data_IF_722593381762
#
_entry.id   IF_722593381762
#
_cell.length_a   1.000
_cell.length_b   1.000
_cell.length_c   1.000
_cell.angle_alpha   90.00
_cell.angle_beta   90.00
_cell.angle_gamma   90.00
#
_symmetry.space_group_name_H-M   'P 1'
#
loop_
_entity.id
_entity.type
_entity.pdbx_description
1 polymer ?
#
# COMPACT_ATOMS: atom_id res chain seq x y z
N UNK A 1 -8.05 -17.49 -14.20
CA UNK A 1 -9.41 -16.75 -15.00
C UNK A 1 -10.64 -17.72 -15.03
N UNK A 2 -11.71 -17.76 -14.72
CA UNK A 2 -12.62 -18.88 -15.32
C UNK A 2 -13.12 -18.64 -16.49
N UNK A 3 -13.91 -19.74 -16.99
CA UNK A 3 -14.77 -19.29 -18.30
C UNK A 3 -15.67 -19.90 -17.70
N UNK A 4 -16.82 -19.53 -18.55
CA UNK A 4 -18.90 -19.77 -18.26
C UNK A 4 -19.83 -19.50 -19.40
N UNK A 5 -19.97 -20.06 -20.30
CA UNK A 5 -21.35 -20.55 -21.40
C UNK A 5 -22.31 -19.54 -21.13
N UNK A 6 -22.42 -18.36 -21.32
CA UNK A 6 -23.92 -17.74 -20.94
C UNK A 6 -25.02 -17.33 -22.38
N UNK A 7 -26.63 -16.98 -22.13
CA UNK A 7 -27.14 -16.38 -23.24
C UNK A 7 -26.77 -15.54 -24.12
N UNK A 8 -25.25 -15.23 -24.09
CA UNK A 8 -25.18 -14.16 -25.04
C UNK A 8 -23.93 -14.50 -25.59
N UNK A 9 -22.88 -15.60 -24.68
CA UNK A 9 -21.58 -15.92 -25.83
C UNK A 9 -21.09 -16.90 -24.42
N UNK A 10 -19.85 -16.79 -24.80
CA UNK A 10 -18.81 -17.49 -23.89
C UNK A 10 -18.25 -16.18 -23.14
N UNK A 11 -18.10 -16.36 -21.90
CA UNK A 11 -17.34 -15.34 -20.89
C UNK A 11 -16.60 -15.90 -20.16
N UNK A 12 -15.27 -15.12 -20.24
CA UNK A 12 -14.14 -15.36 -19.30
C UNK A 12 -14.01 -14.09 -17.91
N UNK A 13 -13.77 -14.18 -17.22
CA UNK A 13 -13.73 -13.28 -15.82
C UNK A 13 -12.59 -13.88 -14.89
N UNK A 14 -12.01 -13.03 -14.18
CA UNK A 14 -10.66 -13.24 -12.78
C UNK A 14 -11.52 -14.41 -12.27
N UNK A 15 -10.61 -14.67 -11.54
CA UNK A 15 -10.95 -15.56 -10.34
C UNK A 15 -10.95 -15.22 -9.21
N UNK A 16 -11.18 -15.99 -8.06
CA UNK A 16 -11.80 -15.57 -7.10
C UNK A 16 -11.14 -14.51 -6.25
N UNK A 17 -9.93 -14.73 -6.76
CA UNK A 17 -9.42 -13.38 -6.16
C UNK A 17 -8.55 -12.55 -7.18
N UNK A 18 -8.44 -10.87 -7.18
CA UNK A 18 -7.84 -10.16 -8.12
C UNK A 18 -7.28 -9.27 -7.52
N UNK A 19 -6.45 -8.99 -7.56
CA UNK A 19 -5.37 -7.38 -7.42
C UNK A 19 -5.52 -6.38 -7.73
N UNK A 20 -5.90 -5.16 -6.95
CA UNK A 20 -6.56 -4.04 -7.84
C UNK A 20 -5.77 -2.81 -8.54
N UNK A 21 -4.34 -3.52 -8.31
CA UNK A 21 -3.53 -2.92 -9.46
C UNK A 21 -3.23 -3.83 -10.20
N UNK A 22 -3.78 -4.89 -10.79
CA UNK A 22 -3.81 -5.83 -11.87
C UNK A 22 -4.52 -5.66 -12.96
N UNK A 23 -4.20 -5.77 -14.39
CA UNK A 23 -5.44 -5.61 -15.09
C UNK A 23 -6.41 -6.99 -14.42
N UNK A 24 -7.64 -6.54 -14.80
CA UNK A 24 -8.91 -7.23 -14.13
C UNK A 24 -9.73 -7.10 -15.18
N UNK A 25 -9.94 -8.47 -16.52
CA UNK A 25 -10.50 -8.53 -17.69
C UNK A 25 -12.14 -9.35 -17.52
N UNK A 26 -12.96 -8.81 -17.74
CA UNK A 26 -13.99 -9.34 -17.82
C UNK A 26 -14.12 -9.46 -19.86
N UNK A 27 -14.01 -10.91 -20.62
CA UNK A 27 -13.89 -10.84 -21.44
C UNK A 27 -15.43 -11.63 -22.53
N UNK A 28 -15.66 -11.32 -23.48
CA UNK A 28 -16.90 -12.39 -23.94
C UNK A 28 -16.81 -12.37 -25.58
N UNK A 29 -16.92 -13.86 -26.10
CA UNK A 29 -16.60 -14.31 -27.00
C UNK A 29 -17.76 -14.28 -27.53
N UNK A 30 -17.98 -14.85 -28.80
CA UNK A 30 -18.99 -14.94 -29.57
C UNK A 30 -20.47 -13.84 -29.30
N UNK A 31 -20.07 -12.85 -28.87
CA UNK A 31 -21.61 -11.84 -28.15
C UNK A 31 -22.38 -11.79 -29.26
N UNK A 32 -23.52 -11.96 -29.49
CA UNK A 32 -24.74 -11.60 -30.38
C UNK A 32 -24.94 -10.24 -29.85
N UNK A 33 -24.65 -9.01 -28.41
CA UNK A 33 -25.58 -8.40 -28.65
C UNK A 33 -24.19 -6.85 -29.19
N UNK A 34 -24.90 -6.41 -29.29
CA UNK A 34 -23.77 -4.99 -30.33
C UNK A 34 -23.25 -4.21 -29.22
N UNK A 35 -24.28 -4.37 -27.75
CA UNK A 35 -23.25 -3.44 -26.37
C UNK A 35 -23.63 -4.43 -25.22
N UNK A 36 -22.78 -3.99 -24.57
CA UNK A 36 -22.85 -4.71 -23.26
C UNK A 36 -22.63 -4.18 -21.96
N UNK A 37 -23.58 -4.26 -21.03
CA UNK A 37 -23.42 -3.41 -19.46
C UNK A 37 -23.27 -4.05 -18.57
N UNK A 38 -21.82 -3.47 -17.74
CA UNK A 38 -21.30 -3.65 -16.59
C UNK A 38 -21.55 -2.88 -15.44
N UNK A 39 -22.02 -4.25 -14.73
CA UNK A 39 -22.40 -3.10 -12.88
C UNK A 39 -21.69 -3.80 -12.12
N UNK A 40 -21.00 -3.28 -11.38
CA UNK A 40 -19.53 -2.92 -10.50
C UNK A 40 -20.17 -2.83 -9.34
N UNK A 41 -20.03 -4.10 -7.62
CA UNK A 41 -20.51 -3.25 -6.98
C UNK A 41 -19.74 -3.59 -5.75
N UNK A 42 -19.47 -2.60 -4.70
CA UNK A 42 -18.67 -3.50 -3.49
C UNK A 42 -19.83 -3.66 -2.69
N UNK A 43 -19.83 -5.48 -1.84
CA UNK A 43 -20.78 -5.75 -1.24
C UNK A 43 -20.56 -4.84 -0.10
N UNK A 44 -19.56 -4.63 0.44
CA UNK A 44 -19.65 -3.89 2.20
C UNK A 44 -20.00 -2.67 2.34
N UNK A 45 -19.82 -1.67 1.01
CA UNK A 45 -20.63 -0.71 1.36
C UNK A 45 -21.36 -0.47 0.44
N UNK A 46 -21.97 -1.41 -0.42
CA UNK A 46 -23.25 -1.05 -1.98
C UNK A 46 -22.73 -0.24 -2.56
N UNK A 47 -21.43 0.78 -2.89
CA UNK A 47 -20.95 1.71 -3.81
C UNK A 47 -20.88 0.70 -5.34
N UNK A 48 -21.64 1.31 -6.33
CA UNK A 48 -22.15 0.30 -7.29
C UNK A 48 -21.53 1.57 -8.90
N UNK A 49 -20.96 1.12 -9.35
CA UNK A 49 -20.21 1.83 -10.77
C UNK A 49 -21.22 0.96 -11.99
N UNK A 50 -21.43 1.42 -12.63
CA UNK A 50 -22.08 0.93 -14.37
C UNK A 50 -21.17 1.50 -15.24
N UNK A 51 -20.70 0.59 -16.45
CA UNK A 51 -20.35 0.77 -17.78
C UNK A 51 -20.66 0.41 -19.04
N UNK A 52 -20.92 1.15 -19.65
CA UNK A 52 -21.15 0.43 -20.95
C UNK A 52 -20.42 0.24 -22.10
N UNK A 53 -20.55 -0.98 -22.94
CA UNK A 53 -19.24 -1.17 -23.72
C UNK A 53 -19.90 -1.74 -25.24
N UNK A 54 -19.19 -0.96 -26.28
CA UNK A 54 -19.92 -1.77 -27.41
C UNK A 54 -19.20 -2.76 -27.64
N UNK A 55 -19.60 -3.77 -27.96
CA UNK A 55 -19.15 -5.33 -28.82
C UNK A 55 -18.58 -5.07 -30.45
N UNK A 56 -17.14 -5.68 -30.30
CA UNK A 56 -16.78 -5.11 -31.83
C UNK A 56 -16.10 -6.52 -32.35
N UNK A 57 -16.65 -6.96 -33.47
CA UNK A 57 -16.52 -8.17 -34.16
C UNK A 57 -16.88 -9.48 -33.30
N UNK A 58 -18.36 -9.89 -32.49
CA UNK A 58 -18.24 -10.19 -31.90
C UNK A 58 -17.54 -10.63 -30.21
N UNK A 59 -16.53 -9.86 -29.74
CA UNK A 59 -15.90 -9.62 -29.15
C UNK A 59 -16.21 -8.39 -27.93
N UNK A 60 -15.96 -8.40 -26.46
CA UNK A 60 -15.69 -7.70 -25.74
C UNK A 60 -14.22 -7.95 -24.74
N UNK A 61 -14.01 -7.19 -24.55
CA UNK A 61 -12.73 -7.13 -23.53
C UNK A 61 -13.11 -5.48 -23.04
N UNK A 62 -13.08 -5.78 -21.32
CA UNK A 62 -12.79 -4.99 -20.21
C UNK A 62 -12.36 -4.86 -19.49
N UNK A 63 -11.22 -4.15 -18.82
CA UNK A 63 -10.37 -4.34 -17.88
C UNK A 63 -11.16 -3.39 -16.99
N UNK A 64 -11.34 -4.05 -15.74
CA UNK A 64 -12.15 -3.35 -14.44
C UNK A 64 -11.71 -2.80 -13.49
N UNK A 65 -10.17 -3.07 -13.53
CA UNK A 65 -9.14 -2.88 -12.34
C UNK A 65 -9.13 -1.28 -12.20
N UNK A 66 -9.50 -0.54 -12.59
CA UNK A 66 -9.76 0.99 -12.14
C UNK A 66 -10.83 1.38 -11.19
N UNK A 67 -11.81 0.42 -11.70
CA UNK A 67 -13.04 0.51 -11.19
C UNK A 67 -13.07 0.26 -9.58
N UNK A 68 -12.76 -1.29 -9.29
CA UNK A 68 -12.10 -1.45 -8.50
C UNK A 68 -11.04 -1.26 -7.49
N UNK A 69 -10.30 -0.46 -7.97
CA UNK A 69 -9.35 0.76 -7.43
C UNK A 69 -10.15 1.99 -6.54
N UNK A 70 -11.31 1.82 -7.16
CA UNK A 70 -11.87 3.28 -6.56
C UNK A 70 -13.12 2.92 -5.08
N UNK A 71 -13.27 1.57 -5.35
CA UNK A 71 -13.45 1.42 -3.80
C UNK A 71 -13.03 1.49 -2.65
N UNK A 72 -11.60 1.15 -2.75
CA UNK A 72 -10.65 1.39 -1.62
C UNK A 72 -10.56 3.19 -0.87
N UNK A 73 -10.51 3.03 0.13
CA UNK A 73 -10.76 4.54 0.71
C UNK A 73 -9.21 4.41 0.64
N UNK A 74 -8.32 5.41 0.23
CA UNK A 74 -6.66 5.80 0.86
C UNK A 74 -6.46 6.19 1.89
N UNK A 75 -7.97 6.62 2.62
CA UNK A 75 -7.51 7.46 4.08
C UNK A 75 -7.93 5.90 5.27
N UNK A 76 -8.39 4.76 4.76
CA UNK A 76 -8.37 3.66 5.66
C UNK A 76 -8.27 2.51 4.45
N UNK A 77 -7.50 2.85 3.88
CA UNK A 77 -6.72 1.01 3.72
C UNK A 77 -5.64 0.56 4.21
N UNK A 78 -5.42 0.61 5.41
CA UNK A 78 -4.71 0.03 6.25
C UNK A 78 -5.61 -1.11 6.23
N UNK A 79 -7.10 -0.29 7.43
CA UNK A 79 -7.71 -0.93 7.90
C UNK A 79 -9.08 -1.91 6.77
N UNK A 80 -9.08 -1.53 5.54
CA UNK A 80 -9.51 -2.35 4.62
C UNK A 80 -9.21 -2.66 3.05
N UNK A 81 -7.85 -3.56 3.45
CA UNK A 81 -7.28 -4.08 2.15
C UNK A 81 -7.89 -4.84 1.01
N UNK A 82 -8.86 -5.20 1.79
CA UNK A 82 -9.46 -6.40 0.78
C UNK A 82 -10.92 -6.00 0.98
N UNK A 83 -11.81 -6.34 -0.32
CA UNK A 83 -13.13 -6.41 -0.47
C UNK A 83 -13.61 -7.23 -1.41
N UNK A 84 -14.82 -7.49 -1.29
CA UNK A 84 -15.31 -8.27 -2.67
C UNK A 84 -16.49 -7.91 -3.09
N UNK A 85 -16.07 -8.03 -4.20
CA UNK A 85 -16.50 -7.09 -5.69
C UNK A 85 -17.67 -8.20 -6.11
N UNK A 86 -19.07 -7.66 -6.16
CA UNK A 86 -20.24 -8.06 -7.48
C UNK A 86 -19.85 -7.84 -8.47
N UNK A 87 -19.83 -8.70 -9.45
CA UNK A 87 -20.40 -8.02 -11.36
C UNK A 87 -21.08 -8.63 -11.37
N UNK A 88 -22.05 -7.87 -12.15
CA UNK A 88 -22.87 -8.02 -13.46
C UNK A 88 -23.11 -7.54 -14.45
N UNK A 89 -22.98 -8.77 -15.48
CA UNK A 89 -23.36 -8.62 -16.88
C UNK A 89 -24.52 -8.75 -17.40
N UNK A 90 -25.15 -7.03 -17.96
CA UNK A 90 -26.34 -7.17 -18.11
C UNK A 90 -26.74 -6.45 -19.69
N UNK A 91 -27.46 -7.35 -19.97
CA UNK A 91 -28.24 -7.13 -21.54
C UNK A 91 -28.60 -5.80 -21.27
N UNK A 92 -28.21 -4.57 -22.32
CA UNK A 92 -28.84 -3.04 -21.80
C UNK A 92 -30.05 -2.58 -23.07
N UNK A 93 -30.82 -3.86 -23.50
CA UNK A 93 -31.97 -3.60 -24.23
C UNK A 93 -32.85 -4.30 -22.95
N UNK A 94 -32.64 -5.05 -22.68
CA UNK A 94 -33.61 -6.13 -21.72
C UNK A 94 -33.85 -5.37 -20.30
N UNK A 95 -32.23 -4.25 -20.27
CA UNK A 95 -31.70 -4.39 -18.55
C UNK A 95 -32.39 -5.68 -17.59
N UNK A 96 -32.00 -6.97 -18.48
CA UNK A 96 -31.97 -8.49 -17.44
C UNK A 96 -30.19 -8.55 -17.54
N UNK A 97 -29.99 -9.33 -16.45
CA UNK A 97 -28.47 -9.39 -16.43
C UNK A 97 -28.60 -10.90 -17.10
N UNK A 98 -27.37 -10.98 -16.98
CA UNK A 98 -27.01 -12.23 -17.78
C UNK A 98 -26.33 -13.43 -17.11
N UNK A 99 -25.05 -12.97 -16.20
CA UNK A 99 -24.51 -13.58 -15.34
C UNK A 99 -23.91 -12.19 -14.39
N UNK A 100 -23.53 -12.85 -13.39
CA UNK A 100 -23.24 -12.45 -12.48
C UNK A 100 -21.83 -13.63 -11.35
N UNK A 101 -20.81 -12.60 -10.94
CA UNK A 101 -19.41 -13.49 -10.63
C UNK A 101 -19.49 -12.20 -9.21
N UNK A 102 -18.73 -13.30 -8.07
CA UNK A 102 -17.69 -12.40 -7.18
C UNK A 102 -16.37 -12.60 -7.45
N UNK A 103 -15.33 -11.57 -7.09
CA UNK A 103 -13.97 -12.18 -6.75
C UNK A 103 -13.56 -11.18 -5.35
N UNK A 104 -12.83 -11.45 -4.71
CA UNK A 104 -12.29 -11.14 -3.85
C UNK A 104 -11.42 -10.01 -4.23
N UNK A 105 -11.27 -8.18 -4.19
CA UNK A 105 -10.42 -7.40 -4.67
C UNK A 105 -9.19 -7.39 -3.35
N UNK A 106 -8.00 -7.52 -3.75
CA UNK A 106 -6.95 -6.80 -2.47
C UNK A 106 -6.00 -5.81 -2.80
N UNK A 107 -5.75 -4.69 -2.17
CA UNK A 107 -5.10 -3.70 -2.37
C UNK A 107 -3.39 -4.37 -2.67
N UNK A 108 -3.27 -4.36 -3.70
CA UNK A 108 -1.67 -5.13 -4.11
C UNK A 108 -1.63 -5.30 -5.52
N UNK A 109 -0.22 -5.72 -6.13
CA UNK A 109 -0.21 -5.89 -7.20
C UNK A 109 1.21 -6.72 -7.49
N UNK A 110 0.33 -7.99 -7.71
CA UNK A 110 1.15 -9.46 -8.01
C UNK A 110 1.19 -9.49 -9.45
N UNK A 111 2.62 -9.49 -10.25
CA UNK A 111 2.71 -10.29 -11.68
C UNK A 111 1.73 -11.18 -12.06
N UNK A 112 1.26 -11.77 -13.37
CA UNK A 112 0.37 -12.32 -13.49
C UNK A 112 1.40 -13.42 -13.42
N UNK A 113 0.99 -15.21 -13.02
CA UNK A 113 1.43 -15.99 -12.86
C UNK A 113 2.77 -16.48 -11.91
N UNK A 114 2.96 -14.94 -10.76
CA UNK A 114 3.24 -14.82 -9.67
C UNK A 114 2.89 -15.79 -8.79
N UNK A 115 3.12 -16.79 -8.22
CA UNK A 115 3.03 -17.29 -6.29
C UNK A 115 3.28 -16.73 -5.33
N UNK A 116 2.14 -16.23 -4.56
CA UNK A 116 2.31 -15.53 -2.97
C UNK A 116 3.52 -15.87 -2.40
N UNK A 117 4.74 -15.78 -1.97
CA UNK A 117 5.83 -15.83 -1.75
C UNK A 117 6.39 -14.78 -0.29
N UNK A 118 5.06 -14.69 0.54
CA UNK A 118 5.34 -13.99 1.79
C UNK A 118 6.49 -14.38 2.73
N UNK A 119 7.31 -13.70 3.08
CA UNK A 119 8.37 -13.83 3.96
C UNK A 119 8.27 -15.03 4.81
N UNK A 120 9.04 -15.41 4.93
CA UNK A 120 9.42 -17.02 5.42
C UNK A 120 9.79 -16.61 7.27
N UNK A 121 10.53 -15.50 6.63
CA UNK A 121 10.82 -15.01 8.64
C UNK A 121 10.59 -13.92 8.47
N UNK A 122 10.13 -13.09 9.67
CA UNK A 122 10.21 -12.22 10.13
C UNK A 122 10.56 -11.69 11.41
N UNK A 123 11.33 -10.94 11.23
CA UNK A 123 11.95 -10.22 12.42
C UNK A 123 11.07 -9.32 13.51
N UNK A 124 10.92 -10.13 14.67
CA UNK A 124 9.42 -9.91 15.93
C UNK A 124 10.65 -8.65 16.92
N UNK A 125 9.80 -7.17 16.78
CA UNK A 125 10.60 -6.61 17.84
C UNK A 125 9.98 -6.29 18.94
N UNK A 126 10.15 -6.65 20.20
CA UNK A 126 10.10 -6.22 21.48
C UNK A 126 9.28 -4.96 21.70
N UNK A 127 8.04 -5.17 22.38
CA UNK A 127 7.73 -3.84 22.89
C UNK A 127 6.96 -3.35 21.59
N UNK A 128 6.77 -3.47 20.14
CA UNK A 128 6.17 -2.74 19.13
C UNK A 128 5.22 -3.34 18.70
N UNK A 129 4.27 -2.11 18.36
CA UNK A 129 3.18 -3.02 17.68
C UNK A 129 3.25 -3.83 16.78
N UNK A 130 3.08 -4.76 16.64
CA UNK A 130 3.75 -5.69 15.30
C UNK A 130 2.44 -6.58 15.09
N UNK A 131 2.17 -6.79 14.01
CA UNK A 131 0.68 -7.65 13.75
C UNK A 131 1.15 -8.63 12.31
N UNK A 132 0.68 -9.76 12.52
CA UNK A 132 1.04 -10.31 10.79
C UNK A 132 -0.25 -10.48 10.05
N UNK A 133 -0.29 -10.26 9.16
CA UNK A 133 -1.34 -10.16 8.13
C UNK A 133 -1.48 -11.57 7.28
N UNK A 134 -2.88 -12.33 7.51
CA UNK A 134 -3.23 -13.48 7.01
C UNK A 134 -4.58 -13.40 5.73
N UNK A 135 -4.38 -13.79 5.16
CA UNK A 135 -5.63 -14.20 4.16
C UNK A 135 -6.53 -15.65 4.19
N UNK A 136 -7.22 -15.21 4.91
CA UNK A 136 -8.43 -16.28 5.49
C UNK A 136 -10.01 -16.12 5.22
N UNK A 137 -10.72 -17.30 4.87
CA UNK A 137 -12.16 -16.70 4.64
C UNK A 137 -12.49 -15.95 3.73
N UNK A 138 -11.68 -15.43 2.52
CA UNK A 138 -11.93 -13.98 1.64
C UNK A 138 -11.31 -13.08 2.14
N UNK A 139 -11.14 -12.89 3.51
CA UNK A 139 -10.60 -11.74 3.68
C UNK A 139 -9.01 -11.59 4.39
N UNK A 140 -8.56 -10.41 4.60
CA UNK A 140 -7.20 -10.12 5.39
C UNK A 140 -7.69 -10.04 6.74
N UNK A 141 -6.98 -10.60 7.81
CA UNK A 141 -6.95 -10.60 9.29
C UNK A 141 -4.92 -10.33 9.52
N UNK A 142 -5.43 -8.75 10.66
CA UNK A 142 -4.60 -8.64 11.13
C UNK A 142 -4.20 -9.40 13.16
N UNK A 143 -3.04 -10.26 13.03
CA UNK A 143 -3.41 -11.25 14.31
C UNK A 143 -2.10 -10.45 15.00
N UNK A 144 -2.87 -10.00 16.19
CA UNK A 144 -1.46 -9.10 17.30
C UNK A 144 -1.01 -10.52 17.57
N UNK A 145 0.71 -10.29 17.52
CA UNK A 145 1.70 -10.54 18.12
C UNK A 145 2.15 -10.08 19.71
N UNK A 146 1.52 -10.77 20.53
CA UNK A 146 2.01 -10.24 22.00
C UNK A 146 2.96 -10.99 22.61
N UNK A 147 3.59 -10.93 23.30
CA UNK A 147 4.95 -11.52 24.29
C UNK A 147 4.29 -12.70 25.21
N UNK A 148 3.27 -12.55 25.72
CA UNK A 148 2.52 -13.54 25.79
C UNK A 148 2.03 -15.02 25.56
N UNK A 149 1.51 -14.56 23.87
CA UNK A 149 1.33 -15.62 23.12
C UNK A 149 2.51 -16.27 22.55
N UNK A 150 4.22 -15.85 22.57
CA UNK A 150 5.39 -16.17 21.63
C UNK A 150 6.30 -16.75 23.11
N UNK A 151 5.99 -16.58 24.33
CA UNK A 151 6.08 -17.06 25.64
C UNK A 151 5.77 -18.34 25.86
N UNK A 152 4.02 -18.52 25.66
CA UNK A 152 3.48 -19.87 25.57
C UNK A 152 4.33 -20.64 24.97
N UNK A 153 4.69 -20.61 23.36
CA UNK A 153 5.03 -21.49 22.41
C UNK A 153 5.95 -22.25 22.62
N UNK A 154 7.63 -20.70 22.38
CA UNK A 154 8.64 -21.30 22.21
C UNK A 154 9.41 -20.15 22.55
N UNK A 155 10.54 -20.17 23.77
CA UNK A 155 11.02 -19.36 23.49
C UNK A 155 11.80 -18.50 22.36
N UNK A 156 12.15 -18.88 21.61
CA UNK A 156 12.87 -18.57 20.31
C UNK A 156 12.16 -18.28 18.83
N UNK A 157 11.50 -19.42 18.50
CA UNK A 157 11.42 -19.64 17.23
C UNK A 157 9.25 -19.46 17.68
N UNK A 158 8.53 -18.79 16.97
CA UNK A 158 7.21 -19.02 16.18
C UNK A 158 6.96 -19.13 14.75
N UNK A 159 6.25 -20.61 14.35
CA UNK A 159 5.81 -20.66 12.97
C UNK A 159 4.25 -20.56 13.07
N UNK A 160 3.81 -19.22 12.23
CA UNK A 160 2.12 -19.60 11.70
C UNK A 160 2.15 -20.45 10.51
N UNK A 161 0.88 -21.14 10.55
CA UNK A 161 0.60 -21.70 9.27
C UNK A 161 -0.63 -20.37 8.89
N UNK A 162 -0.22 -20.04 7.41
CA UNK A 162 -1.41 -19.08 6.85
C UNK A 162 -1.62 -20.00 5.52
N UNK A 163 -3.12 -20.17 4.91
CA UNK A 163 -3.70 -20.42 3.83
C UNK A 163 -3.82 -18.55 2.94
N UNK A 164 -3.09 -18.90 1.99
CA UNK A 164 -3.08 -17.94 0.62
C UNK A 164 -3.92 -18.43 -0.71
N UNK A 165 -4.98 -18.28 -1.01
CA UNK A 165 -5.13 -19.14 -2.23
C UNK A 165 -5.72 -20.60 -2.14
N UNK A 166 -7.20 -21.04 -2.83
CA UNK A 166 -6.41 -22.56 -2.93
C UNK A 166 -5.65 -23.48 -2.73
N UNK A 167 -4.90 -24.10 -1.40
CA UNK A 167 -4.18 -25.01 -1.62
C UNK A 167 -2.75 -24.43 -1.36
N UNK A 168 -2.71 -23.50 -1.22
CA UNK A 168 -1.00 -23.24 -0.94
C UNK A 168 -1.28 -22.28 0.74
N UNK A 169 -0.32 -23.50 1.51
CA UNK A 169 -0.31 -23.19 2.75
C UNK A 169 1.38 -23.05 2.94
N UNK A 170 1.36 -21.47 3.62
CA UNK A 170 2.72 -21.29 3.99
C UNK A 170 3.02 -20.89 5.66
N UNK A 171 4.01 -20.98 5.72
CA UNK A 171 4.34 -21.06 7.07
C UNK A 171 5.71 -19.69 7.52
N UNK A 172 5.61 -19.10 8.57
CA UNK A 172 6.09 -18.06 8.88
C UNK A 172 7.06 -18.07 10.18
N UNK A 173 8.31 -17.86 10.37
CA UNK A 173 9.12 -18.30 11.44
C UNK A 173 9.48 -16.88 11.85
N UNK A 174 9.06 -16.28 12.87
CA UNK A 174 9.70 -15.01 13.76
C UNK A 174 10.84 -15.73 14.48
N UNK A 175 11.87 -14.54 14.15
CA UNK A 175 12.79 -14.17 15.02
C UNK A 175 12.92 -13.15 15.94
N UNK A 176 13.21 -13.57 17.05
CA UNK A 176 12.93 -12.27 18.01
C UNK A 176 14.08 -11.33 18.10
N UNK A 177 14.10 -10.26 17.67
CA UNK A 177 14.61 -9.12 17.82
C UNK A 177 14.79 -8.25 18.94
N UNK A 178 15.99 -7.88 19.92
CA UNK A 178 15.47 -7.29 21.32
C UNK A 178 15.73 -5.51 20.91
N UNK A 179 16.01 -5.13 19.91
CA UNK A 179 16.66 -3.81 19.66
C UNK A 179 15.36 -2.85 20.26
N UNK A 180 15.68 -2.03 20.75
CA UNK A 180 14.65 -0.82 21.66
C UNK A 180 14.69 0.14 20.96
N UNK A 181 15.51 0.92 20.06
CA UNK A 181 16.03 2.08 20.03
C UNK A 181 15.84 2.23 18.42
N UNK A 182 15.29 2.34 17.87
CA UNK A 182 15.01 3.34 16.30
C UNK A 182 13.63 3.96 16.07
N UNK A 183 12.97 3.67 14.88
CA UNK A 183 11.82 4.31 13.87
C UNK A 183 11.58 3.17 13.75
N UNK A 184 10.01 2.80 13.90
CA UNK A 184 9.09 1.40 13.76
C UNK A 184 8.28 2.05 12.70
N UNK A 185 8.58 1.70 11.52
CA UNK A 185 7.84 1.35 10.20
C UNK A 185 6.75 0.40 9.75
N UNK A 186 5.27 0.94 9.52
CA UNK A 186 4.81 -0.16 8.88
C UNK A 186 4.97 0.03 7.75
N UNK A 187 4.30 -1.09 6.12
CA UNK A 187 4.02 -0.63 4.81
C UNK A 187 2.99 -1.97 4.86
N UNK A 188 2.08 -1.22 3.57
CA UNK A 188 1.78 -2.14 2.70
C UNK A 188 2.56 -3.14 1.96
N UNK A 189 2.26 -4.03 1.50
CA UNK A 189 3.22 -4.86 0.57
C UNK A 189 2.67 -4.72 -0.69
N UNK A 190 3.01 -5.23 -1.33
CA UNK A 190 2.90 -6.08 -3.15
C UNK A 190 1.43 -6.74 -2.58
N UNK A 191 1.58 -7.30 -2.16
CA UNK A 191 0.78 -8.29 -1.70
C UNK A 191 -0.73 -7.87 -0.81
N UNK A 192 -0.94 -6.53 -0.31
CA UNK A 192 -1.62 -6.39 0.20
C UNK A 192 -1.53 -6.69 1.83
N UNK A 193 -0.49 -7.08 2.17
CA UNK A 193 -0.13 -7.71 3.71
C UNK A 193 0.86 -6.77 4.36
N UNK A 194 0.54 -6.60 6.13
CA UNK A 194 1.08 -5.44 6.46
C UNK A 194 2.94 -5.52 6.74
N UNK A 195 3.90 -5.17 6.56
CA UNK A 195 4.95 -5.66 6.91
C UNK A 195 5.48 -4.42 7.87
N UNK A 196 6.39 -4.88 9.29
CA UNK A 196 6.58 -3.90 9.87
C UNK A 196 8.56 -3.91 9.92
N UNK A 197 9.02 -2.84 10.07
CA UNK A 197 10.53 -3.04 10.79
C UNK A 197 10.66 -1.91 11.78
N UNK A 198 11.96 -2.18 12.42
CA UNK A 198 12.70 -1.23 13.42
C UNK A 198 14.03 -1.23 12.64
N UNK A 199 14.06 0.74 11.87
CA UNK A 199 15.25 0.96 11.78
C UNK A 199 15.90 1.85 12.59
N UNK A 200 17.14 1.36 12.49
CA UNK A 200 18.75 2.16 12.86
C UNK A 200 18.05 3.76 12.25
N UNK A 201 18.14 4.82 13.28
CA UNK A 201 18.24 6.43 12.84
C UNK A 201 19.93 6.71 12.36
N UNK A 202 19.48 7.11 11.26
CA UNK A 202 21.19 7.97 10.30
C UNK A 202 20.99 9.53 10.56
N UNK A 203 21.37 10.00 9.51
CA UNK A 203 21.61 11.90 9.74
C UNK A 203 19.61 12.08 9.33
N UNK A 204 19.99 13.14 10.69
CA UNK A 204 18.68 13.82 10.02
C UNK A 204 19.16 14.96 9.13
N UNK A 205 18.45 15.45 7.82
CA UNK A 205 18.71 16.97 7.69
C UNK A 205 17.37 17.60 7.80
N UNK A 206 17.50 18.73 7.76
CA UNK A 206 16.43 20.13 7.78
C UNK A 206 16.93 20.93 6.60
N UNK A 207 16.05 20.78 5.54
CA UNK A 207 15.72 21.97 4.66
C UNK A 207 14.93 23.40 5.03
N UNK A 208 15.52 24.57 4.52
CA UNK A 208 15.15 25.69 4.88
C UNK A 208 14.48 26.24 3.71
N UNK A 209 13.17 26.51 3.41
CA UNK A 209 12.89 26.51 2.51
C UNK A 209 12.08 27.65 2.15
N UNK A 210 12.17 28.84 1.45
CA UNK A 210 11.53 30.39 1.64
C UNK A 210 9.76 30.08 0.78
N UNK A 211 9.32 30.49 1.53
CA UNK A 211 7.61 30.63 0.61
C UNK A 211 6.96 31.99 0.85
N UNK A 212 5.98 32.36 0.10
CA UNK A 212 5.65 33.66 0.00
C UNK A 212 6.03 34.59 -0.95
N UNK A 213 6.11 35.79 -1.08
CA UNK A 213 6.56 37.03 -1.69
C UNK A 213 7.80 37.50 -1.00
N UNK A 214 8.61 38.09 -1.38
CA UNK A 214 9.57 38.89 -0.47
C UNK A 214 9.15 40.36 0.05
N UNK A 215 9.06 40.73 0.75
CA UNK A 215 9.07 42.23 1.38
C UNK A 215 9.73 42.61 1.44
N UNK A 216 10.09 44.00 0.21
CA UNK A 216 11.13 44.81 0.31
C UNK A 216 10.11 46.34 0.92
N UNK A 217 11.25 46.82 1.73
CA UNK A 217 10.94 48.13 2.40
C UNK A 217 12.50 48.67 2.45
N UNK A 218 11.74 50.04 1.76
CA UNK A 218 13.09 51.26 1.63
C UNK A 218 13.18 51.87 2.86
N UNK A 219 14.09 51.82 3.26
CA UNK A 219 14.52 53.06 4.44
C UNK A 219 15.58 54.03 3.85
N UNK A 220 15.36 54.99 4.10
CA UNK A 220 16.18 56.04 4.11
C UNK A 220 16.80 56.73 5.90
N UNK A 221 18.18 56.83 5.35
CA UNK A 221 19.02 56.81 6.96
C UNK A 221 18.13 58.22 7.26
N UNK A 222 18.40 58.75 8.43
CA UNK A 222 18.23 59.93 8.99
C UNK A 222 18.40 61.16 8.38
N UNK A 223 20.05 61.53 7.37
CA UNK A 223 19.80 62.68 6.96
C UNK A 223 19.53 62.55 5.47
N UNK A 224 18.80 61.16 4.69
CA UNK A 224 18.01 61.31 3.61
C UNK A 224 19.69 61.06 2.28
N UNK A 225 20.57 60.30 2.99
CA UNK A 225 22.18 60.40 1.77
C UNK A 225 21.74 58.93 1.23
N UNK A 226 21.40 58.11 1.57
CA UNK A 226 21.52 56.57 1.48
C UNK A 226 19.86 56.06 1.67
N UNK A 227 19.32 55.44 0.57
CA UNK A 227 18.22 54.10 0.39
C UNK A 227 19.18 52.66 0.60
N UNK A 228 18.50 52.13 1.86
CA UNK A 228 18.62 50.95 2.14
C UNK A 228 17.54 49.88 1.95
N UNK A 229 17.44 48.41 0.76
CA UNK A 229 16.43 48.00 0.37
C UNK A 229 16.67 47.09 1.63
N UNK A 230 15.50 46.67 2.43
CA UNK A 230 15.60 45.62 3.69
C UNK A 230 14.72 44.36 3.39
N UNK A 231 15.04 43.80 3.30
CA UNK A 231 14.40 42.20 2.19
C UNK A 231 13.63 41.24 3.59
N UNK A 232 12.56 41.08 3.59
CA UNK A 232 12.27 40.00 4.77
C UNK A 232 11.57 38.96 3.77
N UNK A 233 11.07 37.94 3.97
CA UNK A 233 10.25 36.56 3.31
C UNK A 233 9.83 36.59 4.17
N UNK A 234 8.30 36.57 3.65
CA UNK A 234 7.11 36.74 4.25
C UNK A 234 6.50 34.97 4.80
N UNK A 235 7.04 33.93 5.06
CA UNK A 235 7.09 32.82 5.87
C UNK A 235 8.58 32.02 5.11
N UNK A 236 8.61 30.98 6.11
CA UNK A 236 9.79 29.55 5.72
C UNK A 236 9.29 28.48 6.39
N UNK A 237 9.45 27.28 5.92
CA UNK A 237 8.95 26.24 5.82
C UNK A 237 9.89 24.83 6.14
N UNK A 238 10.27 24.13 6.85
CA UNK A 238 10.99 23.40 6.85
C UNK A 238 10.34 21.77 6.70
N UNK A 239 11.32 21.47 5.48
CA UNK A 239 11.28 20.30 5.06
C UNK A 239 12.40 19.07 5.82
N UNK A 240 12.29 18.51 6.43
CA UNK A 240 12.54 17.77 7.80
C UNK A 240 12.30 15.88 6.82
N UNK A 241 14.27 15.58 6.41
CA UNK A 241 14.28 14.47 6.28
C UNK A 241 14.91 13.11 7.10
N UNK A 242 14.95 12.27 7.19
CA UNK A 242 15.41 11.13 8.09
C UNK A 242 16.02 10.04 7.78
N UNK A 243 17.05 9.91 7.43
CA UNK A 243 17.81 8.62 6.90
C UNK A 243 17.57 7.63 7.64
N UNK A 244 17.48 6.37 7.55
CA UNK A 244 17.28 5.14 7.89
C UNK A 244 17.78 3.92 7.74
N UNK A 245 18.74 2.69 8.89
CA UNK A 245 19.09 1.39 8.34
C UNK A 245 18.45 0.87 8.55
N UNK A 246 18.52 -0.52 8.07
CA UNK A 246 18.00 -1.96 8.51
C UNK A 246 19.95 -2.48 8.20
N UNK A 247 20.76 -2.41 8.78
CA UNK A 247 21.88 -3.10 9.01
C UNK A 247 21.69 -4.87 9.03
N UNK A 248 22.47 -5.27 8.34
CA UNK A 248 23.16 -6.85 8.16
C UNK A 248 21.32 -7.69 8.07
N UNK A 249 20.87 -7.17 7.17
CA UNK A 249 19.73 -8.14 6.52
C UNK A 249 19.92 -9.36 5.72
N UNK A 250 19.36 -9.96 5.67
CA UNK A 250 19.55 -11.60 5.14
C UNK A 250 18.84 -10.66 3.38
N UNK A 251 19.30 -11.87 2.71
CA UNK A 251 18.33 -11.57 1.12
C UNK A 251 16.97 -11.68 1.27
N UNK A 252 16.61 -12.45 1.93
CA UNK A 252 14.97 -12.59 2.64
C UNK A 252 14.41 -11.50 3.04
N UNK A 253 15.00 -10.62 3.58
CA UNK A 253 14.35 -10.09 4.71
C UNK A 253 14.76 -8.73 3.53
N UNK A 254 15.72 -8.56 3.26
CA UNK A 254 16.02 -7.21 2.16
C UNK A 254 15.25 -7.37 0.62
N UNK A 255 14.79 -8.32 0.26
CA UNK A 255 13.80 -8.43 -1.15
C UNK A 255 12.33 -7.84 0.16
N UNK A 256 11.61 -8.31 1.46
CA UNK A 256 10.84 -7.44 1.62
C UNK A 256 10.67 -6.32 1.93
N UNK A 257 12.16 -5.73 2.76
CA UNK A 257 12.37 -4.18 2.64
C UNK A 257 12.46 -3.45 1.59
N UNK A 258 12.62 -4.04 0.56
CA UNK A 258 12.16 -3.45 -0.87
C UNK A 258 11.54 -2.87 -1.53
N UNK A 259 10.09 -3.49 -0.79
CA UNK A 259 8.59 -3.34 -1.11
C UNK A 259 8.56 -2.02 0.09
N UNK A 260 8.86 -1.34 0.61
CA UNK A 260 8.65 -0.13 1.45
C UNK A 260 8.69 0.74 -0.02
N UNK A 261 9.78 0.67 -0.67
CA UNK A 261 9.84 1.97 -1.51
C UNK A 261 9.12 2.53 -2.44
N UNK A 262 7.88 0.90 -2.75
CA UNK A 262 7.23 1.01 -4.13
C UNK A 262 5.52 0.96 -3.70
N UNK A 263 5.73 1.12 -1.38
CA UNK A 263 4.74 1.01 -1.07
C UNK A 263 3.74 2.40 -1.44
N UNK A 264 2.27 2.94 -1.19
CA UNK A 264 2.06 3.91 -1.34
C UNK A 264 1.20 4.56 -0.11
N UNK A 265 1.58 3.46 0.83
CA UNK A 265 1.51 3.62 1.95
C UNK A 265 2.34 3.15 3.38
N UNK A 266 2.72 3.74 3.86
CA UNK A 266 4.31 4.04 4.96
C UNK A 266 3.73 4.80 6.04
N UNK A 267 3.49 3.89 7.39
CA UNK A 267 3.59 5.22 8.89
C UNK A 267 4.67 4.71 9.55
N UNK A 268 4.69 5.77 10.11
CA UNK A 268 5.50 5.45 11.63
C UNK A 268 4.77 5.92 12.94
N UNK A 269 5.45 4.87 13.93
CA UNK A 269 4.60 5.12 14.98
C UNK A 269 5.93 5.56 16.21
N UNK A 270 4.25 6.60 16.77
CA UNK A 270 4.46 7.20 17.62
C UNK A 270 4.04 6.54 18.99
N UNK A 271 4.78 6.08 19.85
CA UNK A 271 4.11 5.49 21.09
C UNK A 271 3.94 6.95 22.26
N UNK A 272 4.29 7.76 22.41
CA UNK A 272 3.60 9.01 23.26
C UNK A 272 2.22 10.02 22.56
N UNK A 273 2.16 9.45 21.03
CA UNK A 273 0.66 10.11 20.72
C UNK A 273 -0.70 8.91 20.56
N UNK A 274 -1.44 10.05 20.72
CA UNK A 274 -2.91 9.29 20.75
C UNK A 274 -3.33 8.56 19.25
N UNK A 275 -2.96 8.47 18.25
CA UNK A 275 -2.99 8.56 17.12
C UNK A 275 -2.13 7.09 16.67
N UNK A 276 -1.02 7.10 17.17
CA UNK A 276 -0.25 6.08 17.76
C UNK A 276 0.87 5.86 16.14
N UNK A 277 -0.08 5.72 14.87
CA UNK A 277 0.76 5.75 13.32
C UNK A 277 0.35 7.00 12.54
N UNK A 278 1.62 7.72 12.39
CA UNK A 278 1.50 9.02 11.39
C UNK A 278 1.85 8.95 9.84
N UNK A 279 1.60 9.01 9.02
CA UNK A 279 1.85 8.82 7.31
C UNK A 279 3.32 9.51 7.00
N UNK A 280 4.14 8.62 6.33
CA UNK A 280 5.27 9.37 6.01
C UNK A 280 5.58 9.00 4.59
N UNK A 281 6.52 9.74 4.09
CA UNK A 281 6.54 9.28 2.89
C UNK A 281 8.44 9.02 2.48
N UNK A 282 8.65 8.29 1.33
CA UNK A 282 10.07 8.26 1.09
C UNK A 282 10.55 9.46 0.35
N UNK A 283 11.40 10.08 0.95
CA UNK A 283 12.32 11.14 0.39
C UNK A 283 13.23 10.99 -0.87
N UNK A 284 14.13 10.09 -0.93
CA UNK A 284 14.96 9.35 -1.46
C UNK A 284 15.09 7.84 -1.33
N UNK A 285 15.32 6.93 -2.12
CA UNK A 285 15.47 6.02 -2.12
C UNK A 285 16.01 5.23 -3.42
N UNK A 286 17.53 4.61 -3.25
CA UNK A 286 18.74 4.42 -4.73
C UNK A 286 18.74 2.64 -3.88
N UNK A 287 18.50 1.85 -4.56
CA UNK A 287 18.96 0.44 -3.96
C UNK A 287 20.28 -0.03 -4.60
N UNK A 288 20.96 -0.83 -3.73
CA UNK A 288 21.94 -1.25 -4.54
C UNK A 288 22.06 -2.55 -3.62
N UNK A 289 21.87 -4.17 -4.48
CA UNK A 289 21.80 -4.97 -4.26
C UNK A 289 23.38 -5.48 -4.35
N UNK A 290 23.92 -6.18 -2.83
CA UNK A 290 25.54 -6.70 -2.91
C UNK A 290 25.54 -7.87 -3.29
N UNK A 291 26.50 -8.74 -3.90
CA UNK A 291 26.25 -10.21 -3.81
C UNK A 291 26.95 -10.76 -2.13
N UNK A 292 26.74 -9.92 -1.19
CA UNK A 292 26.91 -10.46 0.21
C UNK A 292 25.53 -11.17 0.60
N UNK A 293 26.50 -11.99 2.01
CA UNK A 293 25.28 -12.63 2.34
C UNK A 293 24.49 -12.21 3.48
N UNK A 294 24.99 -10.77 4.01
CA UNK A 294 24.50 -9.34 4.84
C UNK A 294 24.62 -8.12 4.12
N UNK A 295 23.68 -7.51 4.02
CA UNK A 295 23.53 -5.95 3.57
C UNK A 295 23.02 -5.03 4.29
N UNK A 296 23.38 -4.34 4.29
CA UNK A 296 22.38 -3.20 4.83
C UNK A 296 21.71 -2.41 4.17
N UNK A 297 20.40 -1.85 4.56
CA UNK A 297 18.76 -1.50 3.42
C UNK A 297 19.32 -0.45 4.55
N UNK A 298 19.37 0.75 3.19
CA UNK A 298 19.08 2.16 3.69
C UNK A 298 18.29 3.29 2.47
N UNK A 299 17.61 3.85 3.21
CA UNK A 299 16.87 4.94 2.54
C UNK A 299 16.56 6.40 3.27
N UNK A 300 15.86 7.33 2.57
CA UNK A 300 15.62 8.35 4.00
C UNK A 300 14.03 8.80 3.39
N UNK A 301 13.79 9.22 4.89
CA UNK A 301 11.95 9.60 4.82
C UNK A 301 11.79 11.29 5.39
N UNK A 302 11.01 11.69 4.45
CA UNK A 302 10.25 12.79 4.74
C UNK A 302 9.59 12.36 6.46
N UNK A 303 9.72 13.61 6.79
CA UNK A 303 8.63 13.64 7.97
C UNK A 303 7.82 14.57 8.00
N UNK A 304 6.63 14.74 8.59
CA UNK A 304 5.63 15.66 8.48
C UNK A 304 6.12 17.08 9.06
N UNK A 305 5.72 18.10 8.33
CA UNK A 305 6.79 19.50 8.64
C UNK A 305 6.33 20.28 9.79
N UNK A 306 7.16 20.69 10.38
CA UNK A 306 7.11 21.36 11.35
C UNK A 306 6.22 22.45 11.17
N UNK A 307 5.82 23.23 12.12
CA UNK A 307 4.83 24.02 11.84
C UNK A 307 6.01 25.57 11.22
N UNK A 308 5.33 26.16 10.44
CA UNK A 308 5.63 27.34 9.65
C UNK A 308 5.74 28.75 9.95
N UNK A 309 6.54 29.47 10.42
CA UNK A 309 6.35 30.69 10.98
C UNK A 309 5.54 31.97 10.00
N UNK A 310 5.28 32.43 10.17
CA UNK A 310 4.01 33.65 8.70
C UNK A 310 5.02 34.86 9.88
N UNK A 311 4.85 35.83 9.30
CA UNK A 311 4.71 37.42 9.29
C UNK A 311 3.06 37.55 9.01
#
# INVERSE_FOLDING_TARGET
MRTTSTTIGQMTYPDEICFAFNPTYVKITSCQLASVMLRITSTGDGATYTLNYAVFNHMLTANIARIIQLFFDPYNIVDKRCLDVYVEVINPTTSSPVQGFHTTAIWGNIAPGETFNGPKTLRWFDNWPQKVSVFTGGTIQDLVITDDLLMAVSPFDYTFDFTFRQGVVGSINFVHDKSKDGLFLRWIDRHGMLQYWLFDKGVREVKNNRGGSELTMNYADREGNSFRNIKRQQYFFGEVSQELCAPNVTEEEYTMLEGILTSPVIDLYHPSEIVGWEPVRIAKGTIKRSTDTLQDFKFEIELPNVNAQSL
#
